data_IF_208083470598
#
_entry.id   IF_208083470598
#
_cell.length_a   1.000
_cell.length_b   1.000
_cell.length_c   1.000
_cell.angle_alpha   90.00
_cell.angle_beta   90.00
_cell.angle_gamma   90.00
#
_symmetry.space_group_name_H-M   'P 1'
#
loop_
_entity.id
_entity.type
_entity.pdbx_description
1 polymer ?
#
# COMPACT_ATOMS: atom_id res chain seq x y z
N UNK A 1 -17.20 29.60 10.50
CA UNK A 1 -15.70 30.48 10.64
C UNK A 1 -15.49 31.80 9.03
N UNK A 2 -15.14 32.91 10.18
CA UNK A 2 -14.72 33.73 9.51
C UNK A 2 -13.44 34.31 9.73
N UNK A 3 -12.56 33.75 8.58
CA UNK A 3 -11.10 34.06 8.84
C UNK A 3 -11.08 35.33 8.20
N UNK A 4 -9.75 36.28 8.65
CA UNK A 4 -9.51 37.65 7.95
C UNK A 4 -8.20 37.12 6.70
N UNK A 5 -8.29 38.43 6.24
CA UNK A 5 -7.40 38.66 5.13
C UNK A 5 -5.98 38.11 5.24
N UNK A 6 -5.22 38.47 6.49
CA UNK A 6 -4.19 38.33 7.37
C UNK A 6 -4.17 36.69 7.77
N UNK A 7 -5.25 36.01 7.87
CA UNK A 7 -5.44 34.59 8.28
C UNK A 7 -4.92 34.02 6.97
N UNK A 8 -5.69 34.34 6.27
CA UNK A 8 -6.01 33.68 4.69
C UNK A 8 -4.69 33.72 3.48
N UNK A 9 -3.84 35.02 3.77
CA UNK A 9 -2.53 35.93 3.43
C UNK A 9 -1.20 34.30 3.90
N UNK A 10 -1.11 34.29 5.17
CA UNK A 10 -0.58 34.03 6.24
C UNK A 10 -0.38 32.20 5.39
N UNK A 11 -1.51 31.91 5.53
CA UNK A 11 -1.94 30.43 5.14
C UNK A 11 -1.38 29.96 4.18
N UNK A 12 -1.38 31.37 2.79
CA UNK A 12 -1.13 31.54 1.17
C UNK A 12 0.27 31.26 1.11
N UNK A 13 0.88 32.06 2.04
CA UNK A 13 2.14 32.13 1.81
C UNK A 13 3.26 31.37 2.54
N UNK A 14 2.68 30.77 3.55
CA UNK A 14 2.88 28.63 4.64
C UNK A 14 3.29 27.84 3.12
N UNK A 15 1.86 27.63 2.69
CA UNK A 15 1.77 26.69 1.30
C UNK A 15 2.60 27.02 -0.01
N UNK A 16 2.50 28.47 -0.29
CA UNK A 16 3.29 28.53 -1.59
C UNK A 16 5.08 28.53 -1.05
N UNK A 17 5.52 28.90 0.37
CA UNK A 17 6.93 28.64 0.35
C UNK A 17 7.26 26.67 0.58
N UNK A 18 6.34 26.43 0.83
CA UNK A 18 6.21 24.81 1.05
C UNK A 18 6.46 24.33 -0.30
N UNK A 19 6.05 24.95 -0.94
CA UNK A 19 5.29 23.93 -2.58
C UNK A 19 6.64 24.68 -3.32
N UNK A 20 7.12 26.29 -3.09
CA UNK A 20 8.10 26.67 -4.00
C UNK A 20 9.21 27.00 -3.50
N UNK A 21 9.25 27.25 -2.54
CA UNK A 21 10.56 27.73 -1.86
C UNK A 21 11.15 28.96 -1.23
N UNK A 22 10.17 29.68 -1.74
CA UNK A 22 10.35 31.19 -1.61
C UNK A 22 8.40 31.96 -1.81
N UNK A 23 8.67 33.14 -0.47
CA UNK A 23 7.63 33.87 -0.99
C UNK A 23 7.90 35.63 -1.40
N UNK A 24 7.16 36.54 -1.68
CA UNK A 24 7.49 37.98 -1.95
C UNK A 24 5.87 38.96 -0.83
N UNK A 25 6.41 38.90 0.07
CA UNK A 25 5.74 39.74 1.44
C UNK A 25 4.94 40.89 0.26
N UNK A 26 5.72 41.50 -0.24
CA UNK A 26 5.21 42.97 -0.67
C UNK A 26 4.44 42.82 -1.95
N UNK A 27 3.92 41.22 -2.50
CA UNK A 27 3.30 41.19 -3.68
C UNK A 27 1.85 41.21 -2.94
N UNK A 28 0.84 41.80 -3.91
CA UNK A 28 -0.41 41.38 -4.20
C UNK A 28 -1.09 40.15 -4.09
N UNK A 29 -1.69 39.23 -3.48
CA UNK A 29 -2.28 37.69 -3.62
C UNK A 29 -3.36 37.97 -4.46
N UNK A 30 -3.79 37.21 -5.58
CA UNK A 30 -4.40 37.27 -6.63
C UNK A 30 -5.76 36.23 -6.00
N UNK A 31 -6.99 35.84 -5.93
CA UNK A 31 -8.04 34.76 -5.51
C UNK A 31 -8.51 34.62 -6.98
N UNK A 32 -7.41 33.90 -7.93
CA UNK A 32 -7.91 33.27 -9.02
C UNK A 32 -9.81 32.20 -9.08
N UNK A 33 -9.64 31.36 -7.80
CA UNK A 33 -10.55 30.90 -7.67
C UNK A 33 -10.74 30.48 -6.18
N UNK A 34 -12.65 30.60 -6.05
CA UNK A 34 -13.07 29.86 -4.30
C UNK A 34 -13.84 28.37 -4.62
N UNK A 35 -13.23 27.35 -3.88
CA UNK A 35 -14.00 26.08 -4.22
C UNK A 35 -14.59 25.84 -2.65
N UNK A 36 -15.87 25.41 -2.88
CA UNK A 36 -16.19 25.02 -1.69
C UNK A 36 -16.34 23.42 -1.71
N UNK A 37 -16.19 22.90 -0.62
CA UNK A 37 -16.43 21.44 -0.20
C UNK A 37 -17.39 21.06 0.81
N UNK A 38 -18.65 20.27 0.71
CA UNK A 38 -19.65 20.03 1.31
C UNK A 38 -19.33 18.32 1.44
N UNK A 39 -18.88 18.16 2.84
CA UNK A 39 -18.45 16.46 3.02
C UNK A 39 -19.81 16.31 3.99
N UNK A 40 -20.65 15.22 3.84
CA UNK A 40 -21.59 14.52 4.43
C UNK A 40 -20.56 13.21 5.19
N UNK A 41 -21.27 13.18 7.09
CA UNK A 41 -20.81 12.88 7.22
C UNK A 41 -21.30 10.88 7.69
N UNK A 42 -21.09 9.56 7.27
CA UNK A 42 -21.51 8.50 7.39
C UNK A 42 -20.71 7.70 8.70
N UNK A 43 -21.93 6.92 9.15
CA UNK A 43 -21.43 6.00 10.28
C UNK A 43 -19.52 5.31 10.02
N UNK A 44 -18.93 5.17 10.46
CA UNK A 44 -17.84 4.47 10.18
C UNK A 44 -18.33 2.94 9.83
N UNK A 45 -16.95 2.64 9.00
CA UNK A 45 -17.10 1.15 8.42
C UNK A 45 -16.53 0.64 9.28
N UNK A 46 -17.20 -0.17 9.76
CA UNK A 46 -15.57 -1.41 10.97
C UNK A 46 -14.95 -2.63 10.13
N UNK A 47 -14.10 -2.64 9.85
CA UNK A 47 -12.68 -3.05 9.55
C UNK A 47 -13.09 -4.69 9.57
N UNK A 48 -13.33 -5.43 8.50
CA UNK A 48 -13.32 -7.14 9.00
C UNK A 48 -12.46 -7.73 9.91
N UNK A 49 -12.57 -8.34 10.80
CA UNK A 49 -11.81 -9.26 11.81
C UNK A 49 -11.40 -10.67 11.22
N UNK A 50 -10.02 -11.23 11.23
CA UNK A 50 -9.86 -12.25 10.86
C UNK A 50 -8.52 -12.91 12.08
N UNK A 51 -9.39 -13.87 12.50
CA UNK A 51 -8.27 -14.69 13.92
C UNK A 51 -7.12 -15.00 13.02
N UNK A 52 -6.06 -14.81 13.81
CA UNK A 52 -4.88 -15.16 13.56
C UNK A 52 -4.77 -16.68 13.96
N UNK A 53 -4.11 -17.95 12.80
CA UNK A 53 -3.68 -18.88 12.96
C UNK A 53 -2.44 -19.61 12.55
N UNK A 54 -2.27 -20.43 13.37
CA UNK A 54 -0.72 -20.69 13.86
C UNK A 54 -0.41 -21.72 12.56
N UNK A 55 -1.38 -22.45 11.61
CA UNK A 55 -1.33 -23.22 10.84
C UNK A 55 -0.25 -22.92 9.68
N UNK A 56 0.85 -24.28 9.41
CA UNK A 56 1.25 -23.80 8.24
C UNK A 56 0.16 -24.12 7.05
N UNK A 57 0.42 -22.57 5.70
CA UNK A 57 -0.45 -22.84 4.56
C UNK A 57 0.28 -23.96 3.73
N UNK A 58 -0.29 -24.98 3.19
CA UNK A 58 0.53 -25.93 2.18
C UNK A 58 0.45 -25.71 0.66
N UNK A 59 1.08 -25.66 -0.45
CA UNK A 59 0.85 -25.29 -1.84
C UNK A 59 0.08 -26.18 -2.34
N UNK A 60 -0.71 -25.67 -3.61
CA UNK A 60 -1.98 -26.88 -3.98
C UNK A 60 -1.11 -27.32 -5.24
N UNK A 61 0.01 -26.80 -5.55
CA UNK A 61 0.88 -27.45 -6.65
C UNK A 61 2.50 -26.90 -6.29
N UNK A 62 3.14 -27.34 -7.19
CA UNK A 62 4.88 -27.03 -7.34
C UNK A 62 4.99 -26.57 -9.08
N UNK A 63 5.39 -25.50 -9.72
CA UNK A 63 5.77 -25.60 -10.89
C UNK A 63 7.02 -24.63 -11.31
N UNK A 64 7.49 -25.71 -12.16
CA UNK A 64 8.88 -24.46 -12.83
C UNK A 64 8.19 -23.23 -13.37
N UNK A 65 9.31 -22.09 -12.27
CA UNK A 65 8.71 -20.78 -13.51
C UNK A 65 10.74 -20.18 -13.57
N UNK A 66 10.38 -19.39 -14.67
CA UNK A 66 11.72 -18.87 -15.07
C UNK A 66 11.94 -17.51 -13.88
N UNK A 67 13.30 -17.85 -13.15
CA UNK A 67 13.80 -16.48 -12.12
C UNK A 67 14.44 -15.81 -13.02
N UNK A 68 14.15 -14.73 -13.59
CA UNK A 68 15.40 -13.46 -14.06
C UNK A 68 16.65 -12.94 -13.10
N UNK A 69 16.04 -12.81 -11.80
CA UNK A 69 17.03 -12.44 -10.88
C UNK A 69 18.37 -14.04 -11.06
N UNK A 70 17.89 -15.22 -10.58
CA UNK A 70 18.73 -16.23 -10.88
C UNK A 70 19.10 -16.49 -12.64
N UNK A 71 18.58 -16.33 -13.35
CA UNK A 71 18.92 -16.63 -14.57
C UNK A 71 18.30 -18.08 -15.19
N UNK A 72 17.45 -19.01 -13.95
CA UNK A 72 16.82 -19.90 -14.61
C UNK A 72 15.38 -20.62 -13.62
N UNK A 73 15.09 -21.86 -14.37
CA UNK A 73 13.40 -22.06 -13.81
C UNK A 73 14.25 -22.76 -12.36
N UNK A 74 13.15 -22.01 -11.19
CA UNK A 74 12.99 -22.73 -10.24
C UNK A 74 12.01 -23.11 -9.72
N UNK A 75 11.94 -24.54 -8.83
CA UNK A 75 10.85 -24.86 -8.60
C UNK A 75 9.97 -24.24 -7.33
N UNK A 76 8.65 -23.75 -7.92
CA UNK A 76 7.92 -22.58 -7.47
C UNK A 76 6.71 -23.35 -7.04
N UNK A 77 6.62 -23.03 -5.22
CA UNK A 77 5.14 -23.26 -4.53
C UNK A 77 4.39 -22.15 -5.08
N UNK A 78 2.84 -23.14 -5.47
CA UNK A 78 1.80 -22.12 -5.59
C UNK A 78 0.22 -22.78 -4.66
N UNK A 79 0.28 -21.05 -4.09
CA UNK A 79 -0.99 -21.11 -3.27
C UNK A 79 -2.25 -20.83 -3.31
N UNK A 80 -3.11 -21.32 -2.95
CA UNK A 80 -4.61 -21.10 -3.61
C UNK A 80 -4.64 -20.02 -2.16
N UNK A 81 -5.07 -18.59 -3.15
CA UNK A 81 -4.62 -17.57 -2.05
C UNK A 81 -6.65 -17.60 -0.83
N UNK A 82 -7.14 -17.80 -0.88
CA UNK A 82 -8.54 -18.66 -0.14
C UNK A 82 -7.85 -19.22 0.81
N UNK A 83 -6.73 -20.07 0.60
CA UNK A 83 -6.41 -20.66 1.91
C UNK A 83 -5.25 -20.22 3.28
N UNK A 84 -4.66 -18.66 2.72
CA UNK A 84 -4.31 -18.41 3.19
C UNK A 84 -4.86 -16.85 4.04
N UNK A 85 -4.35 -16.73 5.48
CA UNK A 85 -5.18 -16.04 6.32
C UNK A 85 -4.27 -15.31 7.09
N UNK A 86 -4.87 -14.18 8.36
CA UNK A 86 -4.15 -13.55 9.05
C UNK A 86 -2.84 -14.48 9.96
N UNK A 87 -1.81 -13.79 9.52
CA UNK A 87 -0.52 -14.46 10.88
C UNK A 87 0.49 -15.47 10.04
N UNK A 88 -0.39 -15.92 8.94
CA UNK A 88 -0.01 -16.85 7.87
C UNK A 88 1.63 -16.30 7.64
N UNK A 89 2.54 -16.95 7.08
CA UNK A 89 3.70 -16.13 5.85
C UNK A 89 4.37 -17.35 4.87
N UNK A 90 4.63 -16.83 3.65
CA UNK A 90 5.03 -17.77 3.01
C UNK A 90 6.59 -17.10 2.31
N UNK A 91 7.51 -17.89 2.16
CA UNK A 91 9.04 -17.60 1.90
C UNK A 91 8.58 -17.87 0.52
N UNK A 92 9.43 -17.08 -0.88
CA UNK A 92 9.45 -17.40 -2.08
C UNK A 92 10.48 -17.98 -2.23
N UNK A 93 10.84 -18.81 -3.57
CA UNK A 93 9.95 -18.30 -4.72
C UNK A 93 8.77 -19.60 -4.29
N UNK A 94 7.66 -18.27 -5.10
CA UNK A 94 6.25 -18.52 -4.57
C UNK A 94 5.09 -17.91 -5.48
N UNK A 95 4.06 -18.37 -5.85
CA UNK A 95 3.12 -17.57 -6.24
C UNK A 95 1.70 -18.32 -5.28
N UNK A 96 1.16 -16.64 -5.55
CA UNK A 96 -0.49 -16.92 -4.56
C UNK A 96 -1.11 -16.45 -5.36
N UNK A 97 -2.52 -17.35 -6.01
CA UNK A 97 -3.23 -17.30 -7.11
C UNK A 97 -4.43 -16.61 -6.09
N UNK A 98 -5.04 -15.31 -6.56
CA UNK A 98 -6.13 -14.71 -6.16
C UNK A 98 -7.22 -15.08 -6.96
N UNK A 99 -8.28 -14.59 -6.86
CA UNK A 99 -9.64 -14.71 -7.77
C UNK A 99 -9.63 -13.77 -8.84
N UNK A 100 -8.89 -12.81 -8.52
CA UNK A 100 -8.97 -11.61 -9.34
C UNK A 100 -7.66 -11.05 -9.54
N UNK A 101 -6.38 -11.79 -8.89
CA UNK A 101 -5.23 -11.22 -9.27
C UNK A 101 -4.07 -12.60 -9.16
N UNK A 102 -3.16 -12.26 -9.31
CA UNK A 102 -1.91 -13.11 -8.60
C UNK A 102 -0.13 -12.52 -8.19
N UNK A 103 -0.06 -12.81 -7.26
CA UNK A 103 0.68 -12.53 -6.20
C UNK A 103 2.30 -13.54 -6.27
N UNK A 104 3.34 -12.85 -7.36
CA UNK A 104 4.66 -13.51 -6.99
C UNK A 104 5.22 -12.90 -6.43
N UNK A 105 5.69 -14.14 -5.40
CA UNK A 105 6.91 -14.19 -4.34
C UNK A 105 8.19 -14.34 -4.90
N UNK A 106 9.07 -13.15 -5.18
CA UNK A 106 10.47 -13.78 -5.19
C UNK A 106 11.47 -14.73 -4.83
N UNK A 107 12.64 -14.83 -5.24
CA UNK A 107 13.74 -15.52 -4.19
C UNK A 107 13.95 -14.69 -3.19
N UNK A 108 14.21 -15.54 -2.09
CA UNK A 108 14.18 -14.68 -0.60
C UNK A 108 13.74 -13.46 -0.77
N UNK A 109 12.13 -13.15 -1.03
CA UNK A 109 11.16 -12.61 -0.48
C UNK A 109 10.07 -13.32 0.44
N UNK A 110 9.55 -12.22 0.95
CA UNK A 110 9.18 -12.96 1.83
C UNK A 110 7.11 -12.48 1.94
N UNK A 111 6.26 -13.13 1.89
CA UNK A 111 4.79 -12.27 2.07
C UNK A 111 4.24 -12.49 3.56
N UNK A 112 3.56 -11.71 4.00
CA UNK A 112 3.03 -12.24 5.43
C UNK A 112 1.24 -11.56 5.22
N UNK A 113 0.35 -12.16 5.93
CA UNK A 113 -1.01 -11.78 6.01
C UNK A 113 -1.40 -10.85 7.05
N UNK A 114 -1.96 -10.17 7.08
CA UNK A 114 -1.95 -8.94 7.91
C UNK A 114 -3.31 -9.34 8.79
N UNK A 115 -3.57 -8.66 9.92
CA UNK A 115 -5.10 -9.01 10.39
C UNK A 115 -6.36 -8.45 9.34
N UNK A 116 -6.37 -8.13 7.86
CA UNK A 116 -7.31 -7.30 6.85
C UNK A 116 -7.48 -8.47 6.14
N UNK A 117 -6.43 -8.77 6.09
CA UNK A 117 -6.29 -10.11 4.94
C UNK A 117 -5.41 -9.54 4.02
N UNK A 118 -4.87 -8.38 3.91
CA UNK A 118 -4.17 -8.16 3.05
C UNK A 118 -2.86 -8.63 2.74
N UNK A 119 -2.21 -8.59 1.88
CA UNK A 119 -0.83 -9.00 1.43
C UNK A 119 0.53 -7.94 1.70
N UNK A 120 1.39 -8.43 2.51
CA UNK A 120 2.86 -7.62 2.75
C UNK A 120 3.83 -8.17 2.22
N UNK A 121 4.21 -7.97 1.04
CA UNK A 121 5.64 -8.66 0.77
C UNK A 121 6.85 -7.55 0.79
N UNK A 122 7.57 -8.44 1.31
CA UNK A 122 8.82 -7.65 1.66
C UNK A 122 9.57 -8.24 1.06
N UNK A 123 10.63 -7.04 -0.12
CA UNK A 123 11.52 -7.95 -0.78
C UNK A 123 12.92 -8.08 -0.05
N UNK A 124 14.04 -9.10 -0.32
CA UNK A 124 14.64 -9.30 -0.22
C UNK A 124 16.06 -8.25 -1.33
N UNK A 125 16.49 -6.97 -0.64
CA UNK A 125 17.22 -6.20 -1.17
C UNK A 125 18.39 -7.11 -1.46
N UNK A 126 19.26 -7.62 -2.61
CA UNK A 126 20.71 -7.56 -3.17
C UNK A 126 21.88 -6.66 -2.62
N UNK A 127 22.63 -6.78 -1.81
CA UNK A 127 24.14 -6.00 -1.21
C UNK A 127 24.48 -6.08 -2.38
#
# INVERSE_FOLDING_TARGET
PAATPDEIRTAFEVEYDRQFGHTNPESRINVAKLRVVGIGKLPPLEDPKFDAVDEVVTPIETRKVYAESAREFLETSVYQGADLSHGQSVLGPAIIEEATTTILVGPGDRVTVDALNNYTVTFETEE
#
